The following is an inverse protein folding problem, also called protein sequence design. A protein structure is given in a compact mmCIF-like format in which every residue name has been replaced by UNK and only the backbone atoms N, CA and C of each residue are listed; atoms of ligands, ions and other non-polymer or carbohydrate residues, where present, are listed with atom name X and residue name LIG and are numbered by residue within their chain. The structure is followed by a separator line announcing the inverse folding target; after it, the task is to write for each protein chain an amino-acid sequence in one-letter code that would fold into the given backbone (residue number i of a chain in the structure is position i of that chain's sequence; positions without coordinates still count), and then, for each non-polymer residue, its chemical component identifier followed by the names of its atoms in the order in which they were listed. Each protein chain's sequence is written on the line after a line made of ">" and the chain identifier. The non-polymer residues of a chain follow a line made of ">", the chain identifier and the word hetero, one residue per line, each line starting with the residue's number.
data_IF_141497679741
#
_entry.id   IF_141497679741
#
_cell.length_a   1.000
_cell.length_b   1.000
_cell.length_c   1.000
_cell.angle_alpha   90.00
_cell.angle_beta   90.00
_cell.angle_gamma   90.00
#
_symmetry.space_group_name_H-M   'P 1'
#
loop_
_entity.id
_entity.type
_entity.pdbx_description
1 polymer ?
#
# COMPACT_ATOMS: atom_id res chain seq x y z
N UNK A 1 -0.32 12.41 -22.66
CA UNK A 1 0.05 13.64 -22.44
C UNK A 1 -0.43 14.74 -20.97
N UNK A 2 -1.26 14.48 -21.05
CA UNK A 2 -2.22 15.61 -19.76
C UNK A 2 -3.41 14.49 -18.95
N UNK A 3 -2.61 13.25 -19.09
CA UNK A 3 -3.07 12.32 -18.24
C UNK A 3 -1.84 11.72 -17.21
N UNK A 4 -2.56 11.61 -15.95
CA UNK A 4 -1.89 10.82 -14.73
C UNK A 4 -2.55 9.50 -14.86
N UNK A 5 -1.83 8.29 -14.85
CA UNK A 5 -1.94 6.81 -15.22
C UNK A 5 -1.47 6.44 -13.54
N UNK A 6 -2.51 5.77 -12.93
CA UNK A 6 -2.10 4.74 -11.99
C UNK A 6 -2.98 3.35 -12.19
N UNK A 7 -1.97 2.46 -11.59
CA UNK A 7 -1.43 1.16 -12.23
C UNK A 7 -1.79 0.31 -11.12
N UNK A 8 -2.67 -0.73 -10.56
CA UNK A 8 -2.27 -1.28 -9.54
C UNK A 8 -3.21 -2.27 -9.20
N UNK A 9 -3.05 -3.50 -8.44
CA UNK A 9 -4.06 -4.73 -7.56
C UNK A 9 -5.08 -4.04 -6.65
N UNK A 10 -6.01 -4.77 -6.25
CA UNK A 10 -6.47 -4.33 -5.59
C UNK A 10 -6.29 -5.23 -4.03
N UNK A 11 -5.84 -6.22 -4.71
CA UNK A 11 -4.68 -7.57 -3.67
C UNK A 11 -3.91 -8.63 -4.85
N UNK A 12 -3.43 -9.20 -4.42
CA UNK A 12 -2.30 -9.85 -4.88
C UNK A 12 -3.25 -11.93 -4.76
N UNK A 13 -2.64 -13.15 -5.25
CA UNK A 13 -3.25 -14.03 -5.30
C UNK A 13 -2.20 -14.83 -4.99
N UNK A 14 -2.36 -16.21 -3.72
CA UNK A 14 -1.34 -16.96 -3.77
C UNK A 14 -1.28 -18.26 -4.73
N UNK A 15 -1.80 -18.30 -5.36
CA UNK A 15 -1.78 -19.45 -6.68
C UNK A 15 -0.95 -20.36 -6.38
N UNK A 16 -1.31 -21.21 -5.34
CA UNK A 16 -0.49 -22.70 -5.00
C UNK A 16 0.24 -22.48 -4.10
N UNK A 17 0.92 -20.76 -3.59
CA UNK A 17 2.23 -20.75 -2.50
C UNK A 17 1.92 -21.09 -1.02
N UNK A 18 2.73 -21.81 -0.89
CA UNK A 18 2.45 -22.47 0.34
C UNK A 18 1.29 -23.43 0.63
N UNK A 19 0.86 -24.13 -0.66
CA UNK A 19 0.28 -25.21 -0.63
C UNK A 19 -1.63 -24.49 -0.34
N UNK A 20 -1.90 -23.12 -0.55
CA UNK A 20 -3.04 -22.07 -0.14
C UNK A 20 -3.20 -21.72 -1.53
N UNK A 21 -4.49 -21.05 -1.91
CA UNK A 21 -5.08 -20.29 -2.72
C UNK A 21 -5.97 -19.05 -2.33
N UNK A 22 -6.01 -18.18 -2.54
CA UNK A 22 -7.31 -17.22 -2.46
C UNK A 22 -5.51 -15.95 -1.94
N UNK A 23 -6.64 -15.04 -1.03
CA UNK A 23 -5.79 -13.68 -0.62
C UNK A 23 -5.93 -13.28 0.61
N UNK A 24 -6.72 -14.49 1.44
CA UNK A 24 -7.08 -14.23 2.98
C UNK A 24 -5.28 -14.52 3.71
N UNK A 25 -4.21 -13.20 3.47
CA UNK A 25 -3.16 -13.68 4.18
C UNK A 25 -2.32 -12.58 3.94
N UNK A 26 -1.31 -12.25 4.37
CA UNK A 26 -0.69 -11.00 4.62
C UNK A 26 0.78 -11.01 4.32
N UNK A 27 1.10 -12.70 3.58
CA UNK A 27 2.18 -12.90 2.56
C UNK A 27 2.03 -11.99 1.26
N UNK A 28 3.29 -11.91 1.21
CA UNK A 28 3.47 -11.08 0.12
C UNK A 28 2.86 -11.44 -1.22
N UNK A 29 2.99 -12.69 -1.56
CA UNK A 29 1.74 -13.16 -2.53
C UNK A 29 0.86 -12.86 -2.86
N UNK A 30 0.10 -12.68 -1.39
CA UNK A 30 -1.39 -12.22 -1.25
C UNK A 30 -1.83 -10.70 -1.20
N UNK A 31 -0.97 -10.09 -0.30
CA UNK A 31 -1.05 -8.26 -0.04
C UNK A 31 -0.16 -8.08 -0.57
N UNK A 32 1.17 -8.39 -1.45
CA UNK A 32 1.66 -7.04 -1.79
C UNK A 32 1.56 -7.07 -3.53
N UNK A 33 0.77 -5.83 -3.66
CA UNK A 33 0.34 -5.52 -5.10
C UNK A 33 1.71 -4.36 -6.08
N UNK A 34 1.64 -4.78 -7.30
CA UNK A 34 1.63 -3.80 -8.62
C UNK A 34 1.33 -2.86 -8.00
N UNK A 35 1.98 -1.28 -7.87
CA UNK A 35 1.81 0.10 -7.67
C UNK A 35 2.43 0.96 -8.54
N UNK A 36 1.64 1.18 -9.71
CA UNK A 36 2.39 2.37 -10.79
C UNK A 36 1.75 3.70 -10.70
N UNK A 37 2.75 4.60 -10.56
CA UNK A 37 2.66 6.38 -10.86
C UNK A 37 3.27 6.46 -11.91
N UNK A 38 2.48 6.87 -13.09
CA UNK A 38 3.23 7.88 -14.38
C UNK A 38 2.11 9.27 -14.43
N UNK A 39 2.88 10.34 -13.93
CA UNK A 39 2.42 11.34 -14.29
C UNK A 39 3.33 12.51 -15.13
N UNK A 40 2.38 12.82 -16.37
CA UNK A 40 3.46 13.57 -17.59
C UNK A 40 4.14 14.88 -16.61
N UNK A 41 4.14 15.15 -15.77
CA UNK A 41 4.96 16.38 -15.12
C UNK A 41 5.62 16.66 -14.13
N UNK A 42 5.25 15.34 -13.76
CA UNK A 42 5.83 14.86 -12.46
C UNK A 42 7.37 13.64 -12.15
N UNK A 43 6.58 12.51 -12.33
CA UNK A 43 7.50 11.50 -13.00
C UNK A 43 8.35 11.55 -14.18
N UNK A 44 9.92 10.78 -13.64
CA UNK A 44 11.05 10.98 -14.56
C UNK A 44 11.11 9.58 -15.69
N UNK A 45 10.05 8.56 -15.04
CA UNK A 45 10.41 7.07 -15.53
C UNK A 45 11.71 6.42 -14.96
N UNK A 46 11.50 4.88 -14.92
CA UNK A 46 12.23 4.25 -14.11
C UNK A 46 12.50 4.58 -12.93
N UNK A 47 11.91 5.45 -12.18
CA UNK A 47 12.34 5.37 -10.89
C UNK A 47 11.44 4.10 -9.86
N UNK A 48 12.55 3.50 -8.82
CA UNK A 48 11.77 3.05 -7.83
C UNK A 48 11.76 3.54 -6.35
N UNK A 49 10.78 3.47 -6.14
CA UNK A 49 10.32 4.17 -4.15
C UNK A 49 9.98 2.54 -3.43
N UNK A 50 11.25 2.82 -2.34
CA UNK A 50 11.09 1.17 -1.65
C UNK A 50 10.39 1.71 -0.21
N UNK A 51 9.61 3.15 0.01
CA UNK A 51 8.89 2.92 0.93
C UNK A 51 7.93 2.08 1.33
N UNK A 52 7.10 1.55 2.48
CA UNK A 52 6.39 1.15 2.70
C UNK A 52 4.68 1.98 2.44
N UNK A 53 4.10 1.49 0.93
CA UNK A 53 2.99 2.60 0.58
C UNK A 53 2.00 1.32 0.68
N UNK A 54 0.24 1.97 0.50
CA UNK A 54 -0.57 1.04 0.29
C UNK A 54 -1.54 1.79 -0.65
N UNK A 55 -3.06 1.18 -0.75
CA UNK A 55 -3.83 1.57 -1.72
C UNK A 55 -4.81 3.23 -1.26
N UNK A 56 -4.80 3.20 0.13
CA UNK A 56 -4.87 4.59 1.03
C UNK A 56 -4.35 5.89 0.43
N UNK A 57 -3.37 5.51 0.20
CA UNK A 57 -2.74 6.81 -0.61
C UNK A 57 -2.52 7.38 -2.08
N UNK A 58 -3.34 6.28 -2.78
CA UNK A 58 -4.20 6.93 -4.10
C UNK A 58 -4.46 8.15 -4.20
N UNK A 59 -5.97 8.24 -3.32
CA UNK A 59 -6.65 9.47 -2.94
C UNK A 59 -5.89 10.87 -2.67
N UNK A 60 -4.84 10.85 -2.08
CA UNK A 60 -4.11 12.03 -1.37
C UNK A 60 -3.45 12.22 -2.84
N UNK A 61 -2.93 10.95 -3.22
CA UNK A 61 -2.05 11.67 -4.70
C UNK A 61 -2.93 12.15 -5.94
N UNK A 62 -4.44 11.72 -6.05
CA UNK A 62 -5.37 12.57 -7.13
C UNK A 62 -5.49 13.62 -6.82
N UNK A 63 -5.69 14.13 -5.02
CA UNK A 63 -6.01 15.01 -5.32
C UNK A 63 -5.13 16.47 -5.39
N UNK A 64 -3.72 16.11 -5.05
CA UNK A 64 -2.40 16.92 -5.27
C UNK A 64 -2.52 16.48 -7.03
N UNK A 65 -2.59 15.85 -7.92
CA UNK A 65 -2.40 15.65 -9.22
C UNK A 65 -3.65 16.50 -9.74
N UNK A 66 -4.24 16.84 -9.08
CA UNK A 66 -5.51 17.85 -9.68
C UNK A 66 -5.54 19.34 -8.93
N UNK A 67 -4.61 19.50 -7.92
CA UNK A 67 -4.48 20.32 -7.10
C UNK A 67 -5.59 20.87 -6.45
N UNK A 68 -6.32 20.34 -6.04
CA UNK A 68 -7.48 20.34 -4.80
C UNK A 68 -7.05 20.02 -3.37
N UNK A 69 -7.20 21.17 -2.74
CA UNK A 69 -7.12 21.17 -1.40
C UNK A 69 -7.76 19.96 -0.61
N UNK A 70 -7.17 19.04 0.32
CA UNK A 70 -8.03 17.62 1.46
C UNK A 70 -9.00 19.05 2.03
N UNK A 71 -10.07 18.26 1.79
CA UNK A 71 -11.20 18.64 3.25
C UNK A 71 -11.45 18.14 4.22
N UNK A 72 -10.30 17.39 4.48
CA UNK A 72 -10.21 16.39 5.67
C UNK A 72 -8.76 15.81 5.55
N UNK A 73 -8.10 15.29 6.81
CA UNK A 73 -6.73 14.34 6.86
C UNK A 73 -7.11 12.77 7.10
N UNK A 74 -6.44 12.55 5.36
CA UNK A 74 -6.90 11.50 5.23
C UNK A 74 -5.87 10.39 5.48
N UNK A 75 -6.20 9.33 5.65
CA UNK A 75 -4.85 8.57 6.59
C UNK A 75 -3.55 8.21 5.49
N UNK A 76 -4.02 8.38 4.16
CA UNK A 76 -2.93 7.94 3.59
C UNK A 76 -1.84 9.60 3.37
N UNK A 77 -0.78 9.28 2.41
CA UNK A 77 -0.22 10.35 1.95
C UNK A 77 -0.08 10.44 0.41
N UNK A 78 0.58 11.35 -0.37
CA UNK A 78 0.71 11.25 -1.40
C UNK A 78 1.81 10.43 -2.51
N UNK A 79 1.77 9.64 -2.66
CA UNK A 79 2.47 9.11 -3.16
C UNK A 79 3.59 9.60 -4.49
N UNK A 80 3.08 10.79 -4.67
CA UNK A 80 4.53 12.15 -5.13
C UNK A 80 5.44 12.54 -4.41
N UNK A 81 4.67 12.60 -3.29
CA UNK A 81 5.89 13.76 -2.50
C UNK A 81 6.32 12.48 -1.27
N UNK A 82 6.30 10.77 -1.37
CA UNK A 82 6.67 9.99 -1.00
C UNK A 82 7.73 9.82 -2.31
N UNK A 83 7.65 9.69 -3.16
CA UNK A 83 8.43 9.02 -4.17
C UNK A 83 9.59 10.20 -3.98
N UNK A 84 9.18 11.47 -4.11
CA UNK A 84 10.30 12.40 -4.43
C UNK A 84 10.87 12.74 -2.72
N UNK A 85 10.79 12.01 -1.63
CA UNK A 85 11.36 12.53 -0.34
C UNK A 85 11.00 13.52 0.25
N UNK A 86 10.18 14.19 -0.14
CA UNK A 86 9.38 15.49 0.66
C UNK A 86 8.21 14.83 1.72
N UNK A 87 8.15 13.46 1.73
CA UNK A 87 7.34 13.26 2.79
C UNK A 87 7.73 11.40 3.56
N UNK A 88 8.59 11.56 4.57
CA UNK A 88 8.62 10.26 4.66
C UNK A 88 7.43 9.31 5.46
N UNK A 89 7.79 8.06 5.01
CA UNK A 89 6.95 6.77 5.39
C UNK A 89 7.48 5.44 6.01
N UNK A 90 6.91 5.92 7.22
CA UNK A 90 7.61 4.72 8.25
C UNK A 90 7.32 3.51 8.22
N UNK A 91 5.39 3.45 8.13
CA UNK A 91 4.88 2.21 8.18
C UNK A 91 4.02 2.24 7.21
N UNK A 92 3.38 1.01 6.65
CA UNK A 92 1.62 0.73 6.24
C UNK A 92 0.86 -0.19 7.16
N UNK A 93 -0.30 0.04 6.97
CA UNK A 93 -0.85 -1.02 8.14
C UNK A 93 -1.71 -2.05 7.28
N UNK A 94 -2.13 -2.98 7.07
CA UNK A 94 -3.17 -3.69 6.70
C UNK A 94 -4.37 -4.39 7.54
N UNK A 95 -5.28 -4.48 7.46
CA UNK A 95 -6.31 -5.43 8.08
C UNK A 95 -6.99 -6.23 7.36
N UNK A 96 -7.71 -7.86 7.84
CA UNK A 96 -9.17 -8.27 7.22
C UNK A 96 -9.53 -8.64 8.29
N UNK A 97 -11.02 -8.50 8.64
CA UNK A 97 -12.22 -8.72 9.21
C UNK A 97 -11.36 -7.67 10.88
N UNK A 98 -12.07 -7.63 11.87
CA UNK A 98 -11.97 -6.72 12.98
C UNK A 98 -12.70 -7.62 14.08
N UNK A 99 -11.70 -7.35 15.09
CA UNK A 99 -11.77 -7.23 16.82
C UNK A 99 -11.59 -8.89 16.85
N UNK A 100 -12.24 -9.98 17.53
CA UNK A 100 -11.39 -11.25 17.93
C UNK A 100 -11.20 -12.34 16.60
N UNK A 101 -11.85 -12.06 15.40
CA UNK A 101 -11.65 -12.09 13.71
C UNK A 101 -10.26 -11.56 13.18
N UNK A 102 -9.62 -10.12 13.76
CA UNK A 102 -9.09 -9.71 13.42
C UNK A 102 -7.52 -10.33 12.66
N UNK A 103 -7.21 -9.93 11.67
CA UNK A 103 -5.70 -9.86 11.51
C UNK A 103 -5.15 -8.46 11.26
N UNK A 104 -3.83 -8.23 11.53
CA UNK A 104 -3.31 -6.76 11.09
C UNK A 104 -2.13 -7.43 10.75
N UNK A 105 -1.54 -6.12 9.88
CA UNK A 105 0.07 -5.98 8.48
C UNK A 105 0.11 -4.64 9.67
N UNK A 106 1.30 -4.77 9.38
CA UNK A 106 2.49 -3.36 9.56
C UNK A 106 3.39 -4.04 8.85
N UNK A 107 4.04 -3.11 8.09
CA UNK A 107 4.60 -3.21 7.26
C UNK A 107 5.88 -1.77 7.09
N UNK A 108 6.90 -2.13 7.58
CA UNK A 108 8.48 -1.28 7.63
C UNK A 108 9.13 -1.25 5.92
N UNK A 109 9.84 -0.75 5.90
CA UNK A 109 11.09 -0.81 4.61
C UNK A 109 11.84 -2.54 5.08
N UNK A 110 12.04 -3.17 6.20
CA UNK A 110 12.91 -4.22 6.65
C UNK A 110 11.93 -5.03 6.95
N UNK A 111 10.69 -4.81 7.68
CA UNK A 111 10.04 -5.90 8.58
C UNK A 111 9.02 -5.78 8.16
N UNK A 112 7.86 -7.27 7.79
CA UNK A 112 6.53 -7.14 7.86
C UNK A 112 6.03 -7.80 9.10
N UNK A 113 5.39 -7.48 10.05
CA UNK A 113 4.52 -7.71 11.07
C UNK A 113 3.21 -8.15 10.81
N UNK A 114 2.93 -9.83 11.44
CA UNK A 114 1.56 -9.93 11.17
C UNK A 114 1.43 -10.42 13.02
N UNK A 115 -0.22 -10.11 12.76
CA UNK A 115 -0.89 -10.33 14.41
C UNK A 115 -2.49 -11.33 14.17
N UNK A 116 -2.68 -12.45 14.47
CA UNK A 116 -4.10 -12.98 13.91
C UNK A 116 -4.39 -13.05 15.51
N UNK A 117 -5.77 -12.16 15.94
CA UNK A 117 -6.47 -12.35 17.12
C UNK A 117 -7.36 -13.06 17.47
N UNK A 118 -7.61 -14.47 16.15
CA UNK A 118 -8.26 -15.39 16.76
C UNK A 118 -7.23 -16.74 17.33
N UNK A 119 -5.88 -16.37 16.90
CA UNK A 119 -5.01 -17.43 17.02
C UNK A 119 -4.30 -16.73 18.35
N UNK A 120 -4.59 -15.62 18.62
CA UNK A 120 -3.44 -15.22 19.79
C UNK A 120 -1.98 -15.20 19.40
N UNK A 121 -1.82 -15.01 17.92
CA UNK A 121 -0.39 -15.15 17.46
C UNK A 121 0.43 -14.06 16.30
N UNK A 122 1.61 -14.02 16.95
CA UNK A 122 2.42 -12.91 15.69
C UNK A 122 3.35 -13.70 15.24
N UNK A 123 3.55 -13.18 13.72
CA UNK A 123 4.89 -13.26 13.00
C UNK A 123 5.63 -12.37 12.60
N UNK A 124 6.62 -12.22 12.43
CA UNK A 124 7.89 -10.74 12.09
C UNK A 124 8.30 -11.35 10.65
#
# INVERSE_FOLDING_TARGET
>A
KNTMIVFSSDHAELLGDYNSVGKRSFLDSAARIPLIVVDPDRTKGNEQCHAPVGLVDILPTFLQAADIEPQEDYSGRSLLDIAEGKQQRELTMGQYNRNEFGVYMAVTERYKYIYSAPDNKEWL
#
